data_IF_391815880143
#
_entry.id   IF_391815880143
#
_cell.length_a   1.000
_cell.length_b   1.000
_cell.length_c   1.000
_cell.angle_alpha   90.00
_cell.angle_beta   90.00
_cell.angle_gamma   90.00
#
_symmetry.space_group_name_H-M   'P 1'
#
loop_
_entity.id
_entity.type
_entity.pdbx_description
1 polymer ?
#
# COMPACT_ATOMS: atom_id res chain seq x y z
N UNK A 1 -16.84 -14.77 -9.97
CA UNK A 1 -16.33 -14.88 -12.13
C UNK A 1 -15.06 -14.70 -11.53
N UNK A 2 -14.26 -15.87 -12.32
CA UNK A 2 -12.80 -15.87 -12.48
C UNK A 2 -12.34 -14.94 -13.90
N UNK A 3 -11.39 -14.52 -13.94
CA UNK A 3 -10.60 -13.32 -14.67
C UNK A 3 -9.19 -14.09 -15.40
N UNK A 4 -8.88 -14.66 -15.95
CA UNK A 4 -7.61 -15.26 -16.38
C UNK A 4 -6.98 -14.54 -16.90
N UNK A 5 -5.53 -14.71 -16.43
CA UNK A 5 -4.27 -13.35 -16.82
C UNK A 5 -3.20 -14.55 -17.18
N UNK A 6 -2.52 -14.12 -18.36
CA UNK A 6 -1.48 -15.15 -18.50
C UNK A 6 -0.29 -14.85 -17.53
N UNK A 7 0.27 -15.49 -16.90
CA UNK A 7 1.93 -15.64 -16.09
C UNK A 7 2.89 -14.68 -15.97
N UNK A 8 2.99 -15.00 -17.60
CA UNK A 8 4.35 -14.02 -18.02
C UNK A 8 3.81 -12.44 -17.94
N UNK A 9 3.05 -11.80 -18.70
CA UNK A 9 2.77 -10.64 -18.42
C UNK A 9 2.34 -9.94 -17.11
N UNK A 10 1.53 -11.03 -16.40
CA UNK A 10 1.51 -10.22 -14.73
C UNK A 10 2.58 -9.94 -14.05
N UNK A 11 3.27 -11.18 -14.19
CA UNK A 11 4.65 -11.31 -13.63
C UNK A 11 5.56 -10.02 -13.54
N UNK A 12 5.33 -9.57 -14.74
CA UNK A 12 5.83 -8.41 -15.79
C UNK A 12 5.46 -6.71 -15.94
N UNK A 13 4.62 -7.14 -15.35
CA UNK A 13 3.30 -5.31 -15.49
C UNK A 13 3.58 -5.90 -13.84
N UNK A 14 3.51 -6.61 -12.80
CA UNK A 14 3.94 -6.11 -11.04
C UNK A 14 5.27 -5.99 -10.88
N UNK A 15 6.10 -6.40 -11.72
CA UNK A 15 7.71 -5.83 -11.61
C UNK A 15 7.79 -4.34 -12.45
N UNK A 16 7.19 -4.01 -13.16
CA UNK A 16 6.97 -2.11 -13.55
C UNK A 16 6.37 -1.69 -11.97
N UNK A 17 5.36 -1.97 -11.91
CA UNK A 17 4.48 -1.55 -10.86
C UNK A 17 5.77 -1.76 -9.09
N UNK A 18 6.18 -2.56 -8.32
CA UNK A 18 7.24 -2.97 -7.77
C UNK A 18 8.19 -2.08 -7.87
N UNK A 19 9.08 -2.29 -8.71
CA UNK A 19 10.48 -1.62 -8.97
C UNK A 19 10.26 -0.09 -9.17
N UNK A 20 9.28 0.54 -10.52
CA UNK A 20 9.44 1.57 -10.75
C UNK A 20 8.49 2.66 -10.13
N UNK A 21 7.39 2.26 -9.34
CA UNK A 21 6.22 2.86 -8.88
C UNK A 21 6.41 2.68 -7.17
N UNK A 22 6.42 1.64 -7.13
CA UNK A 22 6.88 1.63 -5.16
C UNK A 22 8.37 1.90 -4.55
N UNK A 23 9.46 1.25 -5.61
CA UNK A 23 10.22 1.87 -5.50
C UNK A 23 10.87 0.61 -4.68
N UNK A 24 10.50 -0.81 -4.62
CA UNK A 24 11.03 -2.29 -3.86
C UNK A 24 11.85 -2.63 -4.17
N UNK A 25 12.68 -2.70 -3.31
CA UNK A 25 13.80 -3.22 -3.41
C UNK A 25 14.55 -4.44 -2.62
N UNK A 26 15.30 -5.62 -2.98
CA UNK A 26 15.87 -6.61 -2.03
C UNK A 26 15.44 -6.56 -0.93
N UNK A 27 15.79 -5.42 0.47
CA UNK A 27 15.95 -5.11 1.67
C UNK A 27 14.54 -4.63 2.47
N UNK A 28 13.50 -4.21 1.62
CA UNK A 28 12.17 -4.06 1.47
C UNK A 28 11.69 -5.37 2.65
N UNK A 29 10.56 -4.70 2.79
CA UNK A 29 9.58 -5.74 3.84
C UNK A 29 8.18 -4.93 2.86
N UNK A 30 7.80 -5.84 2.58
CA UNK A 30 6.37 -5.54 1.70
C UNK A 30 5.52 -6.00 2.59
N UNK A 31 4.43 -5.28 2.82
CA UNK A 31 3.38 -5.62 3.14
C UNK A 31 1.65 -5.18 2.97
N UNK A 32 1.15 -5.71 2.78
CA UNK A 32 -0.54 -5.65 1.90
C UNK A 32 -1.86 -5.96 2.75
N UNK A 33 -1.95 -5.39 3.53
CA UNK A 33 -3.74 -5.99 4.07
C UNK A 33 -4.78 -6.37 3.39
N UNK A 34 -4.97 -7.46 2.79
CA UNK A 34 -5.46 -8.29 1.71
C UNK A 34 -6.12 -9.74 2.11
N UNK A 35 -7.21 -10.08 1.57
CA UNK A 35 -7.45 -11.80 1.63
C UNK A 35 -6.67 -12.11 0.23
N UNK A 36 -7.34 -13.62 0.23
CA UNK A 36 -6.28 -14.00 -0.51
C UNK A 36 -7.26 -14.33 -1.83
N UNK A 37 -8.52 -13.51 -2.10
CA UNK A 37 -9.54 -13.52 -2.90
C UNK A 37 -9.38 -12.26 -3.49
N UNK A 38 -8.97 -11.25 -3.12
CA UNK A 38 -8.60 -9.99 -3.28
C UNK A 38 -7.47 -9.91 -4.12
N UNK A 39 -7.67 -9.09 -5.45
CA UNK A 39 -6.44 -8.74 -6.51
C UNK A 39 -5.26 -8.61 -5.78
N UNK A 40 -5.29 -7.61 -4.78
CA UNK A 40 -4.15 -7.26 -4.09
C UNK A 40 -2.97 -8.15 -3.55
N UNK A 41 -4.00 -9.72 -3.64
CA UNK A 41 -3.15 -10.73 -3.03
C UNK A 41 -2.06 -11.33 -4.17
N UNK A 42 -2.68 -10.89 -5.15
CA UNK A 42 -1.48 -11.31 -6.72
C UNK A 42 -0.36 -10.59 -7.04
N UNK A 43 -0.33 -9.32 -6.52
CA UNK A 43 0.24 -7.97 -6.48
C UNK A 43 1.26 -8.18 -5.13
N UNK A 44 0.44 -8.34 -4.07
CA UNK A 44 1.34 -8.90 -2.45
C UNK A 44 2.49 -9.78 -3.08
N UNK A 45 1.96 -11.21 -3.65
CA UNK A 45 2.95 -12.29 -3.67
C UNK A 45 4.09 -11.97 -4.78
N UNK A 46 3.08 -10.88 -5.90
CA UNK A 46 4.73 -10.84 -7.11
C UNK A 46 5.78 -9.71 -6.35
N UNK A 47 5.88 -9.42 -5.45
CA UNK A 47 6.71 -8.84 -4.92
C UNK A 47 8.08 -9.71 -4.11
N UNK A 48 7.94 -10.80 -4.30
CA UNK A 48 8.89 -11.92 -4.15
C UNK A 48 9.46 -11.77 -5.14
N UNK A 49 9.30 -11.49 -6.77
CA UNK A 49 10.31 -11.30 -7.55
C UNK A 49 11.12 -10.49 -7.60
N UNK A 50 11.01 -9.46 -6.47
CA UNK A 50 12.04 -7.75 -6.48
C UNK A 50 13.02 -8.35 -5.57
N UNK A 51 12.59 -9.53 -4.99
CA UNK A 51 13.80 -9.90 -3.29
C UNK A 51 13.19 -9.90 -2.49
N UNK A 52 12.11 -8.71 -2.28
CA UNK A 52 11.88 -7.98 -0.86
C UNK A 52 10.92 -9.49 0.01
N UNK A 53 11.23 -8.96 1.11
CA UNK A 53 10.61 -9.97 1.99
C UNK A 53 8.82 -9.44 2.22
N UNK A 54 8.07 -10.34 2.07
CA UNK A 54 6.64 -10.00 2.45
C UNK A 54 6.39 -10.38 3.99
N UNK A 55 5.53 -9.80 4.49
CA UNK A 55 4.88 -9.88 5.64
C UNK A 55 3.27 -9.83 5.34
N UNK A 56 2.93 -11.37 5.89
CA UNK A 56 1.40 -11.90 5.69
C UNK A 56 1.28 -11.46 7.57
N UNK A 57 -0.58 -11.36 7.34
CA UNK A 57 -1.20 -11.27 8.28
C UNK A 57 -2.36 -11.49 8.28
N UNK A 58 -2.96 -12.65 9.31
CA UNK A 58 -4.03 -13.49 9.19
C UNK A 58 -4.75 -12.85 10.36
N UNK A 59 -5.70 -12.16 10.60
CA UNK A 59 -6.41 -11.41 11.08
C UNK A 59 -7.29 -10.15 11.16
N UNK A 60 -7.89 -9.54 12.07
CA UNK A 60 -8.33 -8.50 12.08
C UNK A 60 -7.67 -7.44 12.36
N UNK A 61 -7.78 -6.74 11.33
CA UNK A 61 -7.08 -5.36 11.15
C UNK A 61 -6.78 -4.08 12.36
N UNK A 62 -8.76 -4.65 13.02
CA UNK A 62 -8.61 -3.37 14.33
C UNK A 62 -8.87 -4.28 15.70
N UNK A 63 -8.50 -5.62 15.63
CA UNK A 63 -8.20 -6.27 17.07
C UNK A 63 -6.96 -6.72 17.68
N UNK A 64 -6.26 -6.23 18.77
CA UNK A 64 -7.46 -5.84 19.69
C UNK A 64 -7.95 -4.16 19.71
N UNK A 65 -7.11 -3.37 19.44
CA UNK A 65 -7.76 -2.33 19.12
C UNK A 65 -7.39 -1.44 17.62
N UNK A 66 -7.41 -0.12 17.27
CA UNK A 66 -7.38 0.05 15.86
C UNK A 66 -5.78 0.68 15.05
N UNK A 67 -4.92 0.37 16.48
CA UNK A 67 -3.74 0.36 15.58
C UNK A 67 -2.71 -0.74 15.74
N UNK A 68 -3.65 -2.00 16.02
CA UNK A 68 -2.64 -3.40 15.24
C UNK A 68 -2.15 -3.34 14.54
N UNK A 69 -2.18 -3.07 13.12
CA UNK A 69 -1.23 -3.39 12.18
C UNK A 69 -0.58 -2.13 11.79
N UNK A 70 -0.14 -1.20 12.41
CA UNK A 70 0.92 -0.14 12.98
C UNK A 70 1.61 -0.54 13.99
N UNK A 71 1.09 -1.41 15.26
CA UNK A 71 2.45 -2.12 15.61
C UNK A 71 3.24 -2.88 14.97
N UNK A 72 2.76 -3.88 14.24
CA UNK A 72 3.17 -4.70 13.36
C UNK A 72 4.19 -4.23 12.42
N UNK A 73 3.72 -2.68 11.88
CA UNK A 73 4.43 -1.96 10.97
C UNK A 73 5.86 -2.10 11.66
N UNK A 74 5.92 -1.66 12.70
CA UNK A 74 6.54 -1.24 13.39
C UNK A 74 7.86 -2.41 14.40
N UNK A 75 7.17 -3.52 14.69
CA UNK A 75 7.60 -4.88 15.34
C UNK A 75 8.28 -5.55 14.17
N UNK A 76 7.74 -5.95 12.97
CA UNK A 76 8.25 -6.54 11.70
C UNK A 76 9.18 -5.08 10.88
N UNK A 77 9.78 -4.35 11.39
CA UNK A 77 9.85 -2.87 10.02
C UNK A 77 9.57 -2.94 8.82
N UNK A 78 7.94 -2.94 8.70
CA UNK A 78 7.74 -2.76 7.54
C UNK A 78 8.06 -1.48 6.71
N UNK A 79 8.59 -1.64 5.69
CA UNK A 79 8.98 -0.47 4.42
C UNK A 79 7.85 0.19 3.67
N UNK A 80 7.01 -1.18 3.05
CA UNK A 80 6.54 -0.39 2.39
C UNK A 80 4.75 -0.87 3.00
N UNK A 81 3.94 -0.32 3.15
CA UNK A 81 2.40 -0.43 4.04
C UNK A 81 1.72 -0.66 2.67
N UNK A 82 0.47 -1.86 2.50
CA UNK A 82 -0.62 -1.75 1.54
C UNK A 82 -1.83 -1.66 2.39
N UNK A 83 -3.05 -0.93 2.06
CA UNK A 83 -3.65 -0.82 3.09
C UNK A 83 -5.13 -0.39 2.49
N UNK A 84 -6.22 0.33 2.37
CA UNK A 84 -7.50 0.91 1.99
C UNK A 84 -7.84 2.06 2.71
N UNK A 85 -8.84 3.15 1.60
CA UNK A 85 -8.82 4.18 2.20
C UNK A 85 -9.95 3.98 3.29
N UNK A 86 -10.66 3.35 3.13
CA UNK A 86 -11.85 2.55 4.31
C UNK A 86 -11.27 2.43 5.40
N UNK A 87 -9.94 1.75 5.38
CA UNK A 87 -9.31 1.64 7.03
C UNK A 87 -8.54 2.94 7.39
N UNK A 88 -8.37 3.54 6.79
CA UNK A 88 -7.52 4.76 7.07
C UNK A 88 -8.45 5.74 7.30
N UNK A 89 -9.58 5.85 7.29
CA UNK A 89 -10.53 6.63 7.83
C UNK A 89 -11.46 6.06 9.22
N UNK A 90 -11.51 4.78 8.79
CA UNK A 90 -11.94 4.25 10.15
C UNK A 90 -10.62 4.41 11.13
N UNK A 91 -10.05 4.46 11.24
CA UNK A 91 -8.88 5.00 12.10
C UNK A 91 -8.68 6.65 12.86
N UNK A 92 -8.89 7.23 11.43
CA UNK A 92 -9.04 8.95 12.15
C UNK A 92 -10.39 8.76 12.56
N UNK A 93 -11.76 8.42 12.18
CA UNK A 93 -13.05 8.55 13.00
C UNK A 93 -12.89 7.97 14.37
N UNK A 94 -12.07 6.54 14.83
CA UNK A 94 -11.36 6.75 16.10
C UNK A 94 -10.65 7.21 16.68
N UNK A 95 -10.27 8.32 16.16
CA UNK A 95 -8.94 9.64 16.73
C UNK A 95 -7.79 8.41 16.97
N UNK A 96 -7.35 7.62 16.57
CA UNK A 96 -6.22 6.94 16.54
C UNK A 96 -5.07 7.55 16.00
N UNK A 97 -3.92 7.91 17.15
CA UNK A 97 -2.48 8.50 16.60
C UNK A 97 -1.10 7.83 16.84
N UNK A 98 -1.26 6.83 15.75
CA UNK A 98 -0.25 5.88 15.49
C UNK A 98 1.39 6.17 16.04
N UNK A 99 1.38 7.14 15.31
CA UNK A 99 2.87 8.10 15.75
C UNK A 99 3.21 8.77 17.15
N UNK A 100 1.78 8.75 17.93
CA UNK A 100 2.35 9.04 19.46
C UNK A 100 2.83 8.09 20.28
N UNK A 101 2.80 7.21 19.80
CA UNK A 101 2.61 5.90 20.81
C UNK A 101 3.71 4.48 19.49
N UNK A 102 4.03 4.79 18.55
CA UNK A 102 4.40 3.96 17.62
C UNK A 102 5.53 4.02 16.73
N UNK A 103 6.98 4.05 16.90
CA UNK A 103 7.98 4.26 16.11
C UNK A 103 7.96 3.08 14.66
N UNK A 104 7.72 4.48 13.86
CA UNK A 104 7.94 3.83 12.14
C UNK A 104 9.47 4.04 11.40
N UNK A 105 10.08 3.94 12.09
CA UNK A 105 11.51 4.09 11.61
C UNK A 105 12.03 3.77 9.95
N UNK A 106 11.50 2.51 9.63
CA UNK A 106 11.88 1.64 8.34
C UNK A 106 10.78 2.29 7.27
N UNK A 107 9.34 2.50 7.64
CA UNK A 107 8.12 3.05 6.63
C UNK A 107 8.42 4.12 6.25
N UNK A 108 8.59 4.05 4.49
CA UNK A 108 8.79 4.87 3.74
C UNK A 108 7.42 5.11 2.67
N UNK A 109 7.00 4.22 2.33
CA UNK A 109 5.54 4.30 1.12
C UNK A 109 4.51 3.69 2.16
N UNK A 110 3.24 4.22 2.09
CA UNK A 110 2.10 3.79 2.27
C UNK A 110 1.56 3.92 0.84
N UNK A 111 0.86 2.31 0.33
CA UNK A 111 0.03 2.26 -0.64
C UNK A 111 -1.72 2.04 0.11
N UNK A 112 -2.51 3.06 -0.68
CA UNK A 112 -3.77 2.99 -0.98
C UNK A 112 -4.89 2.40 -1.97
N UNK A 113 -5.92 1.52 -1.95
CA UNK A 113 -6.59 1.33 -3.02
C UNK A 113 -7.98 0.32 -2.56
N UNK A 114 -8.93 0.45 -3.69
CA UNK A 114 -10.26 -0.34 -3.23
C UNK A 114 -10.93 0.55 -3.43
N UNK A 115 -10.94 2.03 -3.39
CA UNK A 115 -11.85 3.20 -3.44
C UNK A 115 -11.35 4.58 -3.65
N UNK A 116 -11.35 5.76 -3.67
CA UNK A 116 -10.96 7.11 -3.82
C UNK A 116 -10.60 7.46 -2.59
N UNK A 117 -8.91 7.77 -2.05
CA UNK A 117 -8.63 8.03 -1.22
C UNK A 117 -8.81 9.60 -1.09
N UNK A 118 -9.80 9.77 0.14
CA UNK A 118 -10.43 11.28 0.36
C UNK A 118 -8.97 12.63 1.07
N UNK A 119 -9.21 13.58 0.85
CA UNK A 119 -8.12 14.29 1.12
C UNK A 119 -8.11 14.67 2.10
N UNK A 120 -8.90 14.43 3.33
CA UNK A 120 -8.87 14.55 4.71
C UNK A 120 -7.99 12.87 5.39
N UNK A 121 -7.50 12.26 4.47
CA UNK A 121 -7.42 10.62 4.64
C UNK A 121 -5.69 11.19 4.64
N UNK A 122 -5.00 12.05 3.50
CA UNK A 122 -3.88 12.89 3.83
C UNK A 122 -3.44 13.25 4.72
N UNK A 123 -4.38 14.51 4.90
CA UNK A 123 -4.32 15.34 6.18
C UNK A 123 -3.68 14.26 7.58
N UNK A 124 -4.70 13.44 7.69
CA UNK A 124 -4.91 12.26 8.56
C UNK A 124 -3.63 11.69 8.62
N UNK A 125 -3.10 10.59 7.60
CA UNK A 125 -2.13 10.18 7.54
C UNK A 125 -0.60 11.17 7.89
N UNK A 126 -0.34 12.39 7.32
CA UNK A 126 0.27 12.88 7.64
C UNK A 126 0.41 14.22 9.03
N UNK A 127 -0.28 13.94 9.84
CA UNK A 127 -1.05 14.40 11.36
C UNK A 127 -0.45 13.36 12.28
N UNK A 128 -1.48 12.00 11.86
CA UNK A 128 -1.30 10.94 13.01
C UNK A 128 -0.51 9.49 12.72
N UNK A 129 0.05 9.32 11.36
CA UNK A 129 0.92 8.33 11.35
C UNK A 129 2.15 8.41 11.00
N UNK A 130 3.11 9.37 10.25
CA UNK A 130 4.42 9.82 9.52
C UNK A 130 3.96 10.92 8.65
N UNK A 131 5.01 11.86 8.95
CA UNK A 131 5.10 13.02 8.55
C UNK A 131 6.04 12.86 6.96
N UNK A 132 6.96 11.91 7.20
CA UNK A 132 7.76 11.86 6.29
C UNK A 132 7.54 10.51 5.79
N UNK A 133 6.58 10.08 4.78
CA UNK A 133 6.13 9.03 3.84
C UNK A 133 5.67 9.49 2.54
N UNK A 134 5.63 8.25 1.70
CA UNK A 134 5.28 8.95 0.65
C UNK A 134 3.77 7.91 0.37
N UNK A 135 2.95 9.06 0.70
CA UNK A 135 1.01 8.18 0.60
C UNK A 135 1.12 8.39 -1.10
N UNK A 136 0.88 6.98 -1.21
CA UNK A 136 0.15 6.62 -2.70
C UNK A 136 -1.20 6.22 -2.91
N UNK A 137 -2.04 7.19 -3.26
CA UNK A 137 -3.39 6.90 -3.77
C UNK A 137 -3.84 6.41 -5.28
N UNK A 138 -3.55 5.02 -5.22
CA UNK A 138 -3.64 4.05 -6.53
C UNK A 138 -4.80 3.86 -6.80
N UNK A 139 -5.06 3.97 -8.21
CA UNK A 139 -6.71 3.39 -8.84
C UNK A 139 -6.27 2.46 -9.88
N UNK A 140 -6.66 0.94 -9.74
CA UNK A 140 -6.53 -0.38 -11.22
C UNK A 140 -7.44 -0.51 -10.99
N UNK A 141 -7.87 -2.05 -11.25
CA UNK A 141 -8.98 -2.92 -11.18
C UNK A 141 -8.49 -4.81 -11.41
N UNK A 142 -9.11 -5.44 -11.25
CA UNK A 142 -9.27 -6.46 -11.34
C UNK A 142 -9.06 -7.30 -12.99
N UNK A 143 -9.72 -6.74 -13.64
CA UNK A 143 -9.44 -7.14 -15.10
C UNK A 143 -8.21 -6.85 -15.89
N UNK A 144 -7.63 -6.04 -15.40
CA UNK A 144 -6.28 -5.38 -15.74
C UNK A 144 -4.91 -6.06 -15.10
N UNK A 145 -5.12 -6.53 -13.56
CA UNK A 145 -4.82 -7.01 -12.68
C UNK A 145 -3.34 -6.41 -12.86
N UNK A 146 -3.83 -4.72 -12.49
CA UNK A 146 -2.86 -3.44 -12.65
C UNK A 146 -3.54 -2.25 -12.05
N UNK A 147 -2.62 -1.43 -12.21
CA UNK A 147 -2.94 0.27 -11.78
C UNK A 147 -2.63 1.12 -13.18
N UNK A 148 -3.64 1.67 -13.00
CA UNK A 148 -4.10 2.64 -14.41
C UNK A 148 -2.96 3.86 -13.65
N UNK A 149 -3.17 4.15 -12.18
CA UNK A 149 -2.69 5.45 -11.77
C UNK A 149 -2.37 4.81 -10.34
N UNK A 150 -0.73 5.30 -10.04
CA UNK A 150 0.31 4.92 -8.96
C UNK A 150 0.82 6.33 -8.28
N UNK A 151 1.81 5.83 -7.19
CA UNK A 151 2.78 6.17 -6.55
C UNK A 151 3.93 6.93 -7.75
N UNK A 152 5.02 7.63 -7.42
CA UNK A 152 5.99 7.72 -8.13
C UNK A 152 6.97 8.70 -7.15
N UNK A 153 7.80 7.86 -7.05
CA UNK A 153 9.01 8.34 -6.00
C UNK A 153 9.54 9.33 -6.05
N UNK A 154 9.69 9.78 -7.47
CA UNK A 154 10.70 10.90 -8.11
C UNK A 154 9.77 12.23 -8.13
N UNK A 155 8.26 12.30 -7.85
CA UNK A 155 6.57 13.35 -7.85
C UNK A 155 6.33 13.41 -6.41
N UNK A 156 6.30 14.73 -6.20
CA UNK A 156 5.55 15.14 -4.61
C UNK A 156 4.24 14.41 -4.57
N UNK A 157 4.22 14.00 -3.86
CA UNK A 157 2.81 13.75 -3.15
C UNK A 157 1.84 15.06 -2.88
N UNK A 158 0.41 14.86 -3.66
CA UNK A 158 -0.39 16.03 -3.43
C UNK A 158 -1.60 15.88 -2.91
N UNK A 159 -2.00 16.84 -2.01
CA UNK A 159 -3.40 16.30 -1.04
C UNK A 159 -4.91 16.38 -2.29
N UNK A 160 -5.26 14.92 -2.06
CA UNK A 160 -6.22 14.15 -3.21
C UNK A 160 -5.93 14.02 -4.32
N UNK A 161 -4.60 14.39 -4.93
CA UNK A 161 -4.56 13.58 -5.97
C UNK A 161 -3.77 11.87 -6.45
N UNK A 162 -4.22 11.48 -7.64
CA UNK A 162 -3.07 10.70 -7.87
C UNK A 162 -1.74 11.23 -8.16
N UNK A 163 -0.68 10.40 -8.18
CA UNK A 163 0.81 11.18 -8.42
C UNK A 163 0.80 10.96 -9.92
N UNK A 164 0.53 9.47 -10.51
CA UNK A 164 1.16 9.83 -12.13
C UNK A 164 0.05 8.47 -12.92
N UNK A 165 0.31 8.66 -14.25
CA UNK A 165 -0.31 7.64 -14.72
C UNK A 165 0.68 6.18 -14.32
N UNK A 166 0.06 5.31 -14.36
CA UNK A 166 1.11 3.89 -14.55
C UNK A 166 1.54 3.83 -15.81
N UNK A 167 3.12 3.38 -15.79
CA UNK A 167 4.01 3.08 -16.82
C UNK A 167 3.08 2.16 -17.88
N UNK A 168 3.48 2.35 -19.13
CA UNK A 168 2.65 1.78 -20.42
C UNK A 168 1.22 1.37 -19.93
N UNK A 169 0.56 2.19 -19.62
CA UNK A 169 -0.69 2.90 -19.64
C UNK A 169 -0.98 4.11 -20.61
N UNK A 170 -2.09 3.97 -21.33
CA UNK A 170 -2.34 4.98 -21.89
C UNK A 170 -3.40 5.88 -21.48
#
# INVERSE_FOLDING_TARGET
>A
KCIVHGAGGTLLQHLKEHLLHTDLHRDDRLFYFTTCGWMMWNWLVSGLASGATLVLYDGSPTHPDPEALWRLAGEERITVFGTSPRYLAGLAKAGARPRDRIALPALRTILSTGSPLAAESFDYVYDAVKADVQLCSISGGTDIVACFALGNPLLPVRRGELQCAGLGMA
#
